data_IF_738080887154
#
_entry.id   IF_738080887154
#
_cell.length_a   1.000
_cell.length_b   1.000
_cell.length_c   1.000
_cell.angle_alpha   90.00
_cell.angle_beta   90.00
_cell.angle_gamma   90.00
#
_symmetry.space_group_name_H-M   'P 1'
#
loop_
_entity.id
_entity.type
_entity.pdbx_description
1 polymer ?
#
# COMPACT_ATOMS: atom_id res chain seq x y z
N UNK A 1 24.12 62.02 14.70
CA UNK A 1 24.00 60.68 14.15
C UNK A 1 23.27 60.04 14.50
N UNK A 2 21.96 60.16 13.34
CA UNK A 2 20.88 59.72 14.08
C UNK A 2 20.81 57.96 13.87
N UNK A 3 20.73 57.06 15.03
CA UNK A 3 20.55 55.62 15.05
C UNK A 3 18.98 55.51 14.54
N UNK A 4 18.60 55.19 13.62
CA UNK A 4 17.79 54.97 13.08
C UNK A 4 17.13 53.67 13.45
N UNK A 5 16.36 53.54 14.58
CA UNK A 5 15.47 52.31 15.23
C UNK A 5 14.53 51.93 14.56
N UNK A 6 14.88 50.91 13.50
CA UNK A 6 14.08 50.31 13.08
C UNK A 6 13.38 49.16 14.10
N UNK A 7 12.22 49.67 14.32
CA UNK A 7 11.31 49.09 14.74
C UNK A 7 10.45 47.66 13.89
N UNK A 8 11.58 46.29 13.63
CA UNK A 8 11.16 45.60 13.50
C UNK A 8 9.88 45.10 14.20
N UNK A 9 8.48 45.14 13.65
CA UNK A 9 7.38 44.25 14.08
C UNK A 9 7.96 42.88 14.20
N UNK A 10 7.97 42.50 15.78
CA UNK A 10 8.10 40.91 15.85
C UNK A 10 6.53 41.15 15.93
N UNK A 11 6.04 39.49 15.08
CA UNK A 11 4.90 39.21 15.20
C UNK A 11 4.62 37.82 16.71
N UNK A 12 4.21 38.74 17.65
CA UNK A 12 4.23 37.77 18.57
C UNK A 12 2.72 36.93 18.63
N UNK A 13 2.90 35.72 17.81
CA UNK A 13 1.91 34.55 17.70
C UNK A 13 1.47 34.13 18.71
N UNK A 14 0.40 33.96 19.59
CA UNK A 14 0.24 33.33 20.33
C UNK A 14 -0.76 32.08 20.26
N UNK A 15 0.41 31.09 20.02
CA UNK A 15 -0.09 30.01 20.24
C UNK A 15 -1.51 29.20 20.41
N UNK A 16 -2.03 29.99 21.73
CA UNK A 16 -2.90 29.37 22.52
C UNK A 16 -4.62 29.91 22.00
N UNK A 17 -4.34 31.24 21.30
CA UNK A 17 -5.29 31.98 20.76
C UNK A 17 -5.51 31.55 19.20
N UNK A 18 -4.29 31.51 18.86
CA UNK A 18 -4.62 30.59 17.19
C UNK A 18 -5.52 29.39 17.57
N UNK A 19 -4.90 28.31 18.72
CA UNK A 19 -5.66 26.74 18.77
C UNK A 19 -6.73 26.91 18.69
N UNK A 20 -7.39 28.13 19.98
CA UNK A 20 -8.67 28.60 19.83
C UNK A 20 -9.31 29.30 18.61
N UNK A 21 -8.93 30.15 18.10
CA UNK A 21 -9.35 30.28 16.58
C UNK A 21 -9.74 28.68 16.08
N UNK A 22 -9.09 27.92 15.95
CA UNK A 22 -8.95 26.58 14.93
C UNK A 22 -10.31 26.39 14.77
N UNK A 23 -10.07 25.58 16.57
CA UNK A 23 -11.38 25.53 17.37
C UNK A 23 -12.61 26.25 17.30
N UNK A 24 -13.00 27.15 17.10
CA UNK A 24 -14.09 27.85 17.30
C UNK A 24 -14.70 28.06 15.48
N UNK A 25 -13.94 27.34 14.70
CA UNK A 25 -13.93 27.27 13.13
C UNK A 25 -13.67 25.88 13.11
N UNK A 26 -13.83 24.96 13.49
CA UNK A 26 -13.52 23.44 13.35
C UNK A 26 -14.36 22.81 12.40
N UNK A 27 -15.43 23.33 12.52
CA UNK A 27 -16.83 23.02 11.30
C UNK A 27 -15.99 23.61 9.91
N UNK A 28 -15.59 24.76 9.36
CA UNK A 28 -15.18 25.05 8.47
C UNK A 28 -14.09 23.61 7.90
N UNK A 29 -12.88 23.34 9.36
CA UNK A 29 -12.25 22.29 8.93
C UNK A 29 -12.70 21.23 8.46
N UNK A 30 -13.85 20.64 9.56
CA UNK A 30 -14.71 19.50 8.94
C UNK A 30 -15.01 19.47 7.70
N UNK A 31 -15.61 20.55 7.22
CA UNK A 31 -16.50 20.68 5.62
C UNK A 31 -15.51 20.75 4.42
N UNK A 32 -14.07 21.79 4.77
CA UNK A 32 -13.45 21.08 3.74
C UNK A 32 -12.94 19.71 3.80
N UNK A 33 -11.99 19.38 5.08
CA UNK A 33 -11.50 17.67 4.81
C UNK A 33 -12.66 16.92 4.11
N UNK A 34 -14.31 16.90 4.67
CA UNK A 34 -15.34 15.92 3.87
C UNK A 34 -15.25 16.38 2.24
N UNK A 35 -14.80 17.52 1.91
CA UNK A 35 -14.82 18.30 0.06
C UNK A 35 -13.36 17.53 -0.34
N UNK A 36 -12.27 17.81 0.75
CA UNK A 36 -11.26 16.89 -0.46
C UNK A 36 -11.15 15.61 0.06
N UNK A 37 -12.36 14.70 1.36
CA UNK A 37 -12.05 12.67 1.19
C UNK A 37 -13.03 12.69 -0.41
N UNK A 38 -14.26 13.68 -0.99
CA UNK A 38 -15.04 13.68 -2.06
C UNK A 38 -14.24 13.37 -3.21
N UNK A 39 -13.36 14.66 -3.05
CA UNK A 39 -12.71 14.68 -4.75
C UNK A 39 -11.61 14.04 -4.86
N UNK A 40 -10.83 13.04 -3.46
CA UNK A 40 -10.02 12.47 -3.90
C UNK A 40 -10.66 10.62 -4.27
N UNK A 41 -11.82 10.92 -3.56
CA UNK A 41 -12.43 9.71 -3.57
C UNK A 41 -13.23 9.30 -5.47
N UNK A 42 -13.73 10.75 -5.95
CA UNK A 42 -14.06 11.02 -7.33
C UNK A 42 -12.70 10.95 -8.63
N UNK A 43 -11.65 11.30 -7.90
CA UNK A 43 -10.51 11.28 -8.57
C UNK A 43 -10.27 9.61 -8.81
N UNK A 44 -9.96 8.54 -7.23
CA UNK A 44 -9.78 7.24 -7.03
C UNK A 44 -10.75 6.93 -8.68
N UNK A 45 -11.96 6.58 -8.34
CA UNK A 45 -12.91 6.33 -9.29
C UNK A 45 -12.51 6.66 -10.97
N UNK A 46 -12.26 7.67 -10.93
CA UNK A 46 -11.81 8.33 -12.63
C UNK A 46 -10.72 8.05 -13.62
N UNK A 47 -9.50 7.83 -12.35
CA UNK A 47 -8.44 8.01 -12.82
C UNK A 47 -7.47 6.51 -12.55
N UNK A 48 -7.96 6.19 -11.38
CA UNK A 48 -7.24 5.11 -10.63
C UNK A 48 -7.68 3.46 -11.28
N UNK A 49 -6.75 2.52 -12.52
CA UNK A 49 -7.67 1.37 -13.01
C UNK A 49 -7.70 0.66 -11.77
N UNK A 50 -8.67 -0.50 -12.21
CA UNK A 50 -9.04 -1.81 -11.35
C UNK A 50 -8.24 -2.27 -11.06
N UNK A 51 -7.62 -3.05 -9.74
CA UNK A 51 -6.66 -3.60 -9.43
C UNK A 51 -7.30 -5.30 -9.51
N UNK A 52 -6.79 -6.31 -9.45
CA UNK A 52 -7.48 -8.15 -8.96
C UNK A 52 -6.44 -8.77 -8.63
N UNK A 53 -6.72 -8.82 -7.40
CA UNK A 53 -5.45 -9.87 -6.91
C UNK A 53 -6.24 -10.98 -6.31
N UNK A 54 -5.16 -12.24 -6.11
CA UNK A 54 -5.16 -13.57 -6.46
C UNK A 54 -3.98 -14.41 -5.55
N UNK A 55 -4.61 -15.10 -4.78
CA UNK A 55 -3.44 -15.59 -3.57
C UNK A 55 -3.67 -17.02 -4.09
N UNK A 56 -1.72 -17.91 -4.14
CA UNK A 56 -1.93 -18.92 -3.75
C UNK A 56 -0.92 -19.09 -3.05
N UNK A 57 -0.79 -20.61 -2.09
CA UNK A 57 -0.18 -20.60 -1.07
C UNK A 57 0.14 -22.16 -1.31
N UNK A 58 1.98 -21.73 -0.53
CA UNK A 58 3.09 -23.23 -1.17
C UNK A 58 3.45 -23.60 0.26
N UNK A 59 3.41 -25.06 0.55
CA UNK A 59 3.81 -25.10 1.63
C UNK A 59 5.10 -25.77 1.24
N UNK A 60 6.19 -25.23 2.05
CA UNK A 60 7.78 -25.59 1.87
C UNK A 60 8.03 -26.18 3.39
N UNK A 61 8.25 -27.82 2.59
CA UNK A 61 8.73 -28.98 3.78
C UNK A 61 10.01 -29.15 3.82
N UNK A 62 11.21 -29.73 4.41
CA UNK A 62 12.52 -30.28 4.33
C UNK A 62 12.00 -31.92 5.02
N UNK A 63 12.37 -32.98 3.95
CA UNK A 63 12.03 -33.69 3.83
C UNK A 63 13.04 -34.92 5.05
N UNK A 64 14.07 -34.06 6.12
CA UNK A 64 14.50 -34.31 7.21
C UNK A 64 13.96 -33.67 8.00
N UNK A 65 12.52 -33.21 8.41
CA UNK A 65 11.74 -32.62 9.57
C UNK A 65 11.18 -33.87 9.74
N UNK A 66 10.49 -34.43 8.19
CA UNK A 66 9.62 -35.49 8.62
C UNK A 66 9.91 -36.83 9.81
N UNK A 67 11.18 -37.00 9.94
CA UNK A 67 11.47 -37.86 10.47
C UNK A 67 12.42 -37.72 12.30
N UNK A 68 12.04 -36.51 12.57
CA UNK A 68 12.71 -35.61 14.20
C UNK A 68 11.66 -35.50 14.97
N UNK A 69 11.13 -35.78 15.84
CA UNK A 69 10.14 -35.18 17.10
C UNK A 69 10.83 -34.85 17.77
N UNK A 70 10.01 -33.34 18.45
CA UNK A 70 10.36 -32.81 19.47
C UNK A 70 10.37 -33.82 20.99
N UNK A 71 10.93 -32.72 22.34
CA UNK A 71 10.60 -33.88 23.61
C UNK A 71 8.96 -34.04 23.47
N UNK A 72 8.21 -33.32 23.22
CA UNK A 72 6.56 -33.61 23.07
C UNK A 72 6.00 -35.36 22.01
N UNK A 73 7.26 -35.66 20.98
CA UNK A 73 6.68 -36.62 20.02
C UNK A 73 6.51 -35.99 19.03
N UNK A 74 6.11 -34.56 18.55
CA UNK A 74 5.36 -34.18 17.46
C UNK A 74 6.66 -33.91 16.42
N UNK A 75 6.18 -33.74 15.26
CA UNK A 75 7.15 -33.51 14.32
C UNK A 75 8.11 -31.97 14.55
N UNK A 76 9.32 -31.93 14.30
CA UNK A 76 10.02 -30.38 14.55
C UNK A 76 10.07 -30.10 13.12
N UNK A 77 9.51 -28.97 12.53
CA UNK A 77 9.05 -28.05 11.54
C UNK A 77 10.34 -27.25 11.60
N UNK A 78 11.60 -27.27 12.26
CA UNK A 78 12.41 -25.72 12.24
C UNK A 78 13.26 -26.05 11.14
N UNK A 79 13.73 -26.80 10.46
CA UNK A 79 14.09 -26.04 9.04
C UNK A 79 13.24 -26.34 7.86
N UNK A 80 12.16 -26.89 7.86
CA UNK A 80 10.84 -26.42 7.11
C UNK A 80 10.07 -25.22 6.90
N UNK A 81 10.51 -24.34 8.65
CA UNK A 81 10.01 -23.18 8.47
C UNK A 81 11.11 -21.93 8.29
N UNK A 82 12.25 -22.63 8.67
CA UNK A 82 13.54 -21.84 8.10
C UNK A 82 13.37 -21.34 6.21
N UNK A 83 13.36 -22.48 5.99
CA UNK A 83 13.24 -22.27 4.35
C UNK A 83 11.84 -21.86 4.13
N UNK A 84 10.99 -22.12 4.51
CA UNK A 84 9.38 -20.87 4.09
C UNK A 84 9.85 -19.42 4.16
N UNK A 85 10.62 -19.60 5.34
CA UNK A 85 10.75 -17.78 5.85
C UNK A 85 11.95 -17.12 4.37
N UNK A 86 12.94 -18.28 4.64
CA UNK A 86 13.75 -17.40 3.20
C UNK A 86 13.10 -17.21 1.92
N UNK A 87 12.24 -18.26 1.41
CA UNK A 87 11.50 -18.45 0.20
C UNK A 87 11.32 -17.34 -0.86
N UNK A 88 10.66 -16.25 0.01
CA UNK A 88 10.40 -15.14 -0.64
C UNK A 88 11.45 -14.21 -1.69
N UNK A 89 12.88 -14.45 -1.20
CA UNK A 89 14.48 -14.47 -1.62
C UNK A 89 14.73 -14.89 -2.88
N UNK A 90 14.05 -16.44 -3.02
CA UNK A 90 14.07 -16.84 -4.48
C UNK A 90 13.28 -16.17 -5.57
N UNK A 91 12.26 -15.37 -5.44
CA UNK A 91 11.52 -14.75 -5.85
C UNK A 91 12.16 -13.66 -6.95
N UNK A 92 13.25 -13.78 -7.42
CA UNK A 92 13.69 -13.69 -8.20
C UNK A 92 13.39 -12.60 -9.86
N UNK A 93 14.63 -11.68 -10.72
CA UNK A 93 14.30 -11.77 -11.95
C UNK A 93 14.13 -12.90 -13.05
N UNK A 94 15.33 -13.52 -12.42
CA UNK A 94 15.77 -15.02 -13.09
C UNK A 94 14.80 -16.02 -12.74
N UNK A 95 13.88 -16.07 -11.56
CA UNK A 95 12.75 -16.67 -11.40
C UNK A 95 11.73 -16.29 -12.74
N UNK A 96 11.13 -14.93 -12.23
CA UNK A 96 10.20 -15.02 -13.26
C UNK A 96 10.59 -15.43 -14.61
N UNK A 97 11.84 -15.29 -15.01
CA UNK A 97 11.99 -15.28 -16.34
C UNK A 97 11.34 -16.80 -16.77
N UNK A 98 11.96 -17.79 -15.80
CA UNK A 98 11.09 -19.15 -16.04
C UNK A 98 10.21 -19.70 -16.17
N UNK A 99 9.33 -18.52 -15.34
CA UNK A 99 7.64 -18.16 -15.22
C UNK A 99 7.27 -18.02 -16.72
N UNK A 100 8.15 -16.73 -17.09
CA UNK A 100 7.71 -16.72 -18.17
C UNK A 100 7.50 -17.52 -19.28
N UNK A 101 8.55 -17.94 -19.42
CA UNK A 101 9.03 -19.02 -20.36
C UNK A 101 8.04 -20.59 -20.51
N UNK A 102 7.66 -20.94 -19.80
CA UNK A 102 6.63 -21.39 -19.10
C UNK A 102 5.02 -21.33 -19.40
N UNK A 103 5.20 -20.06 -18.93
CA UNK A 103 3.39 -19.62 -19.65
C UNK A 103 3.97 -18.84 -20.80
N UNK A 104 4.56 -18.59 -22.19
CA UNK A 104 4.71 -18.42 -23.22
C UNK A 104 5.06 -20.22 -23.97
N UNK A 105 5.52 -21.19 -23.73
CA UNK A 105 5.87 -22.13 -24.35
C UNK A 105 7.09 -22.28 -24.27
N UNK A 106 8.32 -21.19 -24.35
CA UNK A 106 9.37 -20.64 -25.00
C UNK A 106 10.90 -20.97 -24.29
N UNK A 107 11.62 -21.74 -24.82
CA UNK A 107 12.67 -21.52 -24.18
C UNK A 107 12.89 -22.44 -22.99
N UNK A 108 12.32 -23.81 -22.99
CA UNK A 108 11.70 -24.30 -21.75
C UNK A 108 12.85 -25.69 -21.16
N UNK A 109 13.23 -25.45 -20.26
CA UNK A 109 14.56 -26.34 -20.34
C UNK A 109 14.06 -28.09 -19.99
N UNK A 110 15.24 -28.72 -19.76
CA UNK A 110 14.72 -30.42 -20.83
C UNK A 110 14.04 -30.99 -18.65
N UNK A 111 12.66 -31.37 -19.41
CA UNK A 111 11.66 -31.79 -18.10
C UNK A 111 10.43 -30.63 -17.80
N UNK A 112 10.67 -29.29 -17.79
CA UNK A 112 10.03 -27.95 -18.02
C UNK A 112 8.68 -28.50 -19.24
N UNK A 113 7.36 -28.38 -18.75
CA UNK A 113 6.52 -27.91 -19.76
C UNK A 113 5.67 -26.80 -19.16
N UNK A 114 5.24 -26.22 -20.83
CA UNK A 114 4.11 -24.98 -20.84
C UNK A 114 3.24 -25.16 -19.41
N UNK A 115 3.30 -24.15 -19.14
CA UNK A 115 2.16 -24.22 -17.91
C UNK A 115 0.50 -23.73 -18.31
N UNK A 116 -0.30 -24.52 -18.45
CA UNK A 116 -1.80 -25.21 -18.78
C UNK A 116 -2.74 -23.81 -18.43
N UNK A 117 -2.70 -22.82 -19.03
CA UNK A 117 -3.76 -21.97 -19.06
C UNK A 117 -5.56 -22.24 -19.37
N UNK A 118 -5.80 -23.32 -19.95
CA UNK A 118 -6.70 -24.21 -20.61
C UNK A 118 -7.91 -23.00 -19.48
N UNK A 119 -7.85 -24.15 -18.01
CA UNK A 119 -8.32 -23.64 -17.29
C UNK A 119 -9.29 -22.17 -17.05
N UNK A 120 -8.25 -21.48 -17.90
CA UNK A 120 -8.44 -19.96 -17.20
C UNK A 120 -9.27 -19.45 -18.88
N UNK A 121 -8.49 -19.91 -19.63
CA UNK A 121 -8.55 -19.06 -20.62
C UNK A 121 -9.50 -20.09 -21.92
N UNK A 122 -9.71 -20.94 -22.16
CA UNK A 122 -10.52 -22.02 -22.75
C UNK A 122 -9.22 -22.17 -24.09
N UNK A 123 -9.31 -22.14 -25.04
CA UNK A 123 -8.35 -22.31 -26.18
C UNK A 123 -7.46 -20.88 -26.74
N UNK A 124 -7.60 -19.83 -26.46
CA UNK A 124 -6.83 -18.50 -26.19
C UNK A 124 -5.52 -18.98 -25.46
N UNK A 125 -4.57 -18.90 -26.24
CA UNK A 125 -2.99 -18.88 -25.66
C UNK A 125 -2.65 -17.64 -24.96
N UNK A 126 -1.83 -17.99 -23.52
CA UNK A 126 -1.96 -17.08 -22.26
C UNK A 126 -1.07 -15.23 -23.36
N UNK A 127 -0.54 -15.29 -24.63
CA UNK A 127 0.32 -14.54 -25.25
C UNK A 127 -1.10 -13.69 -25.43
N UNK A 128 -1.79 -14.23 -26.76
CA UNK A 128 -3.15 -13.29 -27.34
C UNK A 128 -3.89 -12.86 -26.56
N UNK A 129 -4.01 -13.47 -24.72
CA UNK A 129 -5.24 -12.81 -23.84
C UNK A 129 -4.08 -11.95 -22.97
N UNK A 130 -2.68 -12.08 -22.82
CA UNK A 130 -1.57 -11.18 -22.48
C UNK A 130 -1.89 -9.48 -23.41
N UNK A 131 -1.67 -9.83 -24.73
CA UNK A 131 -1.62 -8.48 -25.51
C UNK A 131 -3.08 -8.35 -25.51
N UNK A 132 -4.49 -8.69 -25.39
CA UNK A 132 -6.13 -8.24 -25.70
C UNK A 132 -5.69 -7.53 -23.78
N UNK A 133 -5.55 -7.77 -23.18
CA UNK A 133 -5.12 -7.47 -21.41
C UNK A 133 -4.34 -6.21 -21.75
N UNK A 134 -3.30 -6.30 -21.68
CA UNK A 134 -2.15 -4.83 -21.24
C UNK A 134 -2.06 -4.14 -22.85
N UNK A 135 -2.55 -4.46 -23.85
CA UNK A 135 -2.09 -3.71 -25.30
C UNK A 135 -0.05 -4.22 -25.35
N UNK A 136 0.58 -5.30 -24.68
CA UNK A 136 1.62 -5.21 -24.84
C UNK A 136 1.81 -6.71 -25.61
N UNK A 137 2.85 -6.93 -26.31
CA UNK A 137 3.51 -8.58 -26.52
C UNK A 137 3.97 -8.94 -25.86
N UNK A 138 4.59 -9.02 -24.90
CA UNK A 138 5.59 -10.12 -23.73
C UNK A 138 4.88 -9.41 -22.15
N UNK A 139 5.05 -10.06 -21.28
CA UNK A 139 5.89 -9.89 -20.10
C UNK A 139 7.05 -9.75 -19.93
N UNK A 140 7.56 -8.54 -19.22
CA UNK A 140 8.81 -9.02 -18.45
C UNK A 140 9.29 -9.21 -17.74
N UNK A 141 10.41 -10.19 -16.97
CA UNK A 141 10.35 -10.16 -15.79
C UNK A 141 10.52 -9.32 -14.28
N UNK A 142 11.12 -8.08 -15.00
CA UNK A 142 10.88 -6.84 -14.26
C UNK A 142 9.07 -6.47 -13.72
N UNK A 143 8.16 -6.45 -14.83
CA UNK A 143 6.85 -6.27 -14.82
C UNK A 143 6.26 -7.49 -13.98
N UNK A 144 6.90 -8.39 -14.12
CA UNK A 144 6.21 -9.84 -13.51
C UNK A 144 6.32 -9.43 -12.20
N UNK A 145 7.40 -9.11 -11.47
CA UNK A 145 8.04 -9.21 -10.16
C UNK A 145 7.01 -7.55 -9.48
N UNK A 146 6.64 -6.55 -10.15
CA UNK A 146 5.97 -5.82 -9.75
C UNK A 146 4.30 -6.02 -9.71
N UNK A 147 4.08 -7.18 -9.89
CA UNK A 147 2.74 -7.80 -9.98
C UNK A 147 2.92 -8.52 -8.62
N UNK A 148 4.00 -9.34 -8.24
CA UNK A 148 3.79 -10.01 -7.14
C UNK A 148 4.62 -9.14 -5.94
N UNK A 149 3.68 -10.10 -5.09
CA UNK A 149 3.76 -10.06 -3.61
C UNK A 149 3.65 -11.21 -2.86
N UNK A 150 5.21 -11.10 -2.65
CA UNK A 150 4.94 -12.84 -1.96
C UNK A 150 6.28 -12.60 -0.31
N UNK A 151 4.99 -13.30 0.29
CA UNK A 151 5.13 -13.17 1.92
C UNK A 151 5.17 -14.62 2.45
N UNK A 152 6.24 -14.93 3.33
CA UNK A 152 6.05 -16.08 4.77
C UNK A 152 5.60 -15.63 5.73
N UNK A 153 4.72 -16.73 6.46
CA UNK A 153 4.86 -15.96 7.56
C UNK A 153 5.93 -16.53 8.83
N UNK A 154 6.66 -16.69 9.21
CA UNK A 154 7.69 -17.23 10.26
C UNK A 154 7.47 -17.98 11.38
N UNK A 155 5.84 -18.25 11.11
CA UNK A 155 5.31 -19.43 12.41
C UNK A 155 4.94 -20.73 11.74
N UNK A 156 4.77 -20.63 10.20
CA UNK A 156 3.88 -21.50 9.67
C UNK A 156 5.04 -21.90 8.25
N UNK A 157 5.12 -23.09 7.53
CA UNK A 157 5.84 -23.65 6.69
C UNK A 157 4.99 -23.28 5.26
N UNK A 158 4.65 -21.97 5.23
CA UNK A 158 3.67 -21.51 4.50
C UNK A 158 3.77 -20.41 3.79
N UNK A 159 4.37 -20.50 2.48
CA UNK A 159 4.50 -19.06 1.63
C UNK A 159 3.39 -18.71 1.02
N UNK A 160 2.81 -17.16 1.08
CA UNK A 160 1.80 -16.66 0.41
C UNK A 160 2.36 -15.92 -0.93
N UNK A 161 1.74 -16.20 -2.17
CA UNK A 161 2.00 -15.74 -3.36
C UNK A 161 1.13 -14.95 -3.92
N UNK A 162 0.74 -14.02 -3.75
CA UNK A 162 -0.03 -12.51 -4.22
C UNK A 162 0.06 -11.72 -5.43
N UNK A 163 -0.84 -12.22 -6.45
CA UNK A 163 -0.48 -11.72 -7.77
C UNK A 163 -1.79 -10.36 -7.95
N UNK A 164 -1.05 -9.16 -8.20
CA UNK A 164 -1.68 -8.10 -8.28
C UNK A 164 -1.72 -7.80 -9.89
N UNK A 165 -2.58 -7.69 -10.34
CA UNK A 165 -2.92 -7.09 -12.17
C UNK A 165 -4.15 -6.71 -12.49
N UNK A 166 -4.43 -6.08 -13.87
CA UNK A 166 -5.43 -4.99 -14.17
C UNK A 166 -6.67 -6.00 -15.24
N UNK A 167 -6.74 -7.45 -14.58
CA UNK A 167 -7.29 -8.31 -14.70
C UNK A 167 -7.79 -9.40 -14.26
N UNK A 168 -8.44 -10.26 -14.28
CA UNK A 168 -9.04 -11.10 -12.50
C UNK A 168 -8.35 -12.40 -13.41
N UNK A 169 -8.34 -12.48 -14.18
CA UNK A 169 -8.03 -13.86 -14.62
C UNK A 169 -6.42 -13.52 -15.16
N UNK A 170 -5.94 -12.81 -15.00
CA UNK A 170 -4.30 -12.63 -15.16
C UNK A 170 -3.75 -12.78 -13.74
N UNK A 171 -4.67 -12.19 -12.92
CA UNK A 171 -3.59 -12.27 -11.84
C UNK A 171 -3.89 -13.97 -10.94
N UNK A 172 -5.13 -14.23 -11.41
CA UNK A 172 -5.34 -15.92 -10.95
C UNK A 172 -4.30 -16.66 -11.69
N UNK A 173 -4.08 -16.25 -13.02
CA UNK A 173 -3.20 -17.55 -13.96
C UNK A 173 -1.37 -16.96 -13.46
N UNK A 174 -1.06 -15.64 -12.85
CA UNK A 174 0.43 -15.56 -12.56
C UNK A 174 0.51 -16.02 -11.23
N UNK A 175 -0.28 -16.08 -10.11
CA UNK A 175 -0.39 -16.54 -9.28
C UNK A 175 -0.06 -17.91 -9.05
N UNK A 176 -1.13 -18.64 -9.83
CA UNK A 176 -0.66 -20.21 -9.72
C UNK A 176 0.81 -20.92 -10.70
N UNK A 177 0.50 -20.32 -11.78
CA UNK A 177 2.08 -20.50 -12.98
C UNK A 177 3.49 -19.88 -11.24
N UNK A 178 3.33 -18.77 -11.03
CA UNK A 178 4.17 -18.99 -10.31
C UNK A 178 4.74 -20.01 -8.74
N UNK A 179 3.47 -20.10 -8.21
CA UNK A 179 3.51 -21.24 -7.39
C UNK A 179 3.68 -22.53 -7.81
N UNK A 180 3.35 -23.06 -9.19
CA UNK A 180 3.55 -24.11 -9.43
C UNK A 180 5.19 -24.34 -10.40
N UNK A 181 5.59 -23.39 -10.47
CA UNK A 181 7.19 -23.46 -11.17
C UNK A 181 7.87 -23.03 -10.07
N UNK A 182 7.64 -22.58 -8.41
CA UNK A 182 8.81 -22.90 -7.08
C UNK A 182 9.37 -23.56 -7.45
N UNK A 183 8.15 -25.33 -7.06
CA UNK A 183 8.74 -26.78 -6.36
C UNK A 183 9.87 -26.59 -7.58
N UNK A 184 9.95 -26.64 -8.59
CA UNK A 184 11.21 -26.96 -9.87
C UNK A 184 11.93 -26.03 -9.94
N UNK A 185 11.93 -24.73 -9.62
CA UNK A 185 13.19 -23.95 -9.20
C UNK A 185 13.45 -23.90 -8.29
N UNK A 186 13.27 -24.25 -6.55
CA UNK A 186 13.76 -24.71 -5.36
C UNK A 186 14.52 -25.48 -5.65
N UNK A 187 14.02 -26.49 -6.15
CA UNK A 187 14.82 -28.21 -6.34
C UNK A 187 16.45 -27.74 -6.59
N UNK A 188 16.03 -26.98 -7.91
CA UNK A 188 17.55 -26.81 -8.92
C UNK A 188 18.36 -26.02 -8.56
N UNK A 189 17.82 -24.68 -7.36
CA UNK A 189 18.45 -23.37 -7.04
C UNK A 189 19.34 -24.17 -5.72
N UNK A 190 18.55 -25.08 -4.94
CA UNK A 190 19.33 -25.51 -3.57
C UNK A 190 19.90 -26.85 -4.00
N UNK A 191 20.04 -27.63 -5.20
CA UNK A 191 20.96 -28.67 -5.78
C UNK A 191 20.13 -29.72 -4.75
N UNK A 192 19.30 -30.09 -4.48
CA UNK A 192 18.88 -31.00 -3.36
C UNK A 192 17.55 -31.41 -3.10
N UNK A 193 17.02 -32.65 -3.16
CA UNK A 193 15.65 -33.27 -2.89
C UNK A 193 15.34 -33.56 -1.60
N UNK A 194 15.87 -32.66 -0.64
CA UNK A 194 15.64 -32.73 0.89
C UNK A 194 14.32 -31.62 0.72
N UNK A 195 14.37 -30.43 0.03
CA UNK A 195 13.58 -29.32 0.35
C UNK A 195 12.38 -29.26 -0.71
N UNK A 196 11.33 -29.56 -0.39
CA UNK A 196 9.79 -29.53 -1.68
C UNK A 196 9.00 -28.49 -1.13
N UNK A 197 8.70 -28.30 -2.33
CA UNK A 197 7.41 -26.92 -2.38
C UNK A 197 6.23 -28.14 -2.51
N UNK A 198 5.00 -27.34 -2.34
CA UNK A 198 3.67 -28.21 -2.53
C UNK A 198 2.27 -26.98 -2.38
N UNK A 199 2.11 -26.84 -3.84
CA UNK A 199 0.73 -25.94 -3.83
C UNK A 199 -0.50 -26.75 -2.67
N UNK A 200 -0.79 -25.87 -2.09
CA UNK A 200 -1.83 -26.14 -0.85
C UNK A 200 -2.78 -25.41 -1.35
N UNK A 201 -3.03 -23.87 -1.76
CA UNK A 201 -3.95 -23.80 -2.36
C UNK A 201 -3.83 -22.83 -3.41
N UNK A 202 -4.81 -22.88 -4.92
CA UNK A 202 -4.48 -22.26 -5.77
C UNK A 202 -5.70 -20.87 -5.86
N UNK A 203 -4.57 -19.99 -6.03
CA UNK A 203 -5.52 -18.69 -6.52
C UNK A 203 -6.54 -18.52 -7.44
N UNK A 204 -7.30 -18.20 -7.08
CA UNK A 204 -8.90 -18.20 -7.46
C UNK A 204 -8.96 -17.03 -8.12
N UNK A 205 -9.80 -16.94 -9.42
CA UNK A 205 -10.15 -15.70 -10.37
C UNK A 205 -10.86 -14.80 -9.07
N UNK A 206 -10.79 -13.56 -8.87
CA UNK A 206 -11.37 -12.81 -8.03
C UNK A 206 -12.54 -12.16 -8.80
N UNK A 207 -13.87 -12.00 -7.80
CA UNK A 207 -15.13 -11.83 -8.05
C UNK A 207 -14.82 -9.98 -8.29
N UNK A 208 -14.18 -9.50 -7.69
CA UNK A 208 -14.45 -7.87 -7.69
C UNK A 208 -12.73 -7.52 -7.66
N UNK A 209 -12.72 -6.23 -7.72
CA UNK A 209 -11.22 -5.46 -7.66
C UNK A 209 -10.95 -5.15 -6.79
N UNK A 210 -9.63 -5.27 -6.14
CA UNK A 210 -9.67 -5.02 -4.59
C UNK A 210 -9.12 -3.79 -4.75
N UNK A 211 -9.52 -3.05 -4.02
CA UNK A 211 -9.96 -1.42 -3.95
C UNK A 211 -8.97 -1.16 -2.79
N UNK A 212 -7.99 -1.89 -2.73
CA UNK A 212 -6.66 -1.39 -1.20
C UNK A 212 -6.12 0.15 -1.87
N UNK A 213 -6.30 0.36 -3.18
CA UNK A 213 -6.05 1.88 -3.41
C UNK A 213 -6.57 3.10 -3.52
N UNK A 214 -7.86 2.59 -3.27
CA UNK A 214 -8.84 3.77 -3.13
C UNK A 214 -9.07 3.92 -1.62
N UNK A 215 -9.02 2.73 -0.99
CA UNK A 215 -8.70 3.21 1.04
C UNK A 215 -7.86 4.00 1.26
N UNK A 216 -6.48 3.76 0.31
CA UNK A 216 -5.01 4.40 0.62
C UNK A 216 -5.45 5.94 0.18
N UNK A 217 -5.93 6.37 -1.00
CA UNK A 217 -5.70 7.63 -1.38
C UNK A 217 -7.42 8.57 -1.16
N UNK A 218 -8.26 7.60 -0.26
CA UNK A 218 -9.14 8.33 0.78
C UNK A 218 -8.51 8.88 1.78
N UNK A 219 -7.65 8.29 2.45
CA UNK A 219 -6.50 8.39 3.91
C UNK A 219 -5.87 9.54 3.84
N UNK A 220 -5.26 9.41 2.53
CA UNK A 220 -4.24 10.06 2.40
C UNK A 220 -4.71 11.77 1.80
N UNK A 221 -6.01 11.94 1.02
CA UNK A 221 -6.97 13.17 0.71
C UNK A 221 -7.22 14.11 1.69
N UNK A 222 -8.15 12.60 3.36
CA UNK A 222 -8.51 13.57 4.37
C UNK A 222 -7.35 14.09 5.17
N UNK A 223 -6.25 13.31 5.04
CA UNK A 223 -4.75 14.10 5.95
C UNK A 223 -4.26 15.39 5.10
N UNK A 224 -4.40 15.55 3.92
CA UNK A 224 -4.19 16.55 3.18
C UNK A 224 -5.30 17.82 2.99
N UNK A 225 -6.75 17.18 3.34
CA UNK A 225 -7.49 18.39 3.32
C UNK A 225 -7.78 18.44 4.60
N UNK A 226 -7.06 17.74 5.76
CA UNK A 226 -7.14 18.75 6.99
C UNK A 226 -5.84 19.53 7.23
N UNK A 227 -5.18 19.30 6.87
CA UNK A 227 -4.18 20.09 6.64
C UNK A 227 -3.63 21.07 5.89
N UNK A 228 -4.40 21.14 4.46
CA UNK A 228 -4.92 22.68 4.27
C UNK A 228 -5.60 23.33 4.82
N UNK A 229 -6.21 22.38 5.05
CA UNK A 229 -7.75 23.54 5.74
C UNK A 229 -7.40 24.37 7.35
N UNK A 230 -6.47 23.53 7.97
CA UNK A 230 -5.29 24.54 9.39
C UNK A 230 -4.95 25.38 8.58
N UNK A 231 -3.94 25.10 8.25
CA UNK A 231 -3.21 25.91 7.05
C UNK A 231 -3.54 27.30 6.69
N UNK A 232 -4.60 27.25 5.88
CA UNK A 232 -5.59 28.20 5.49
C UNK A 232 -6.49 28.97 7.08
N UNK A 233 -6.90 27.91 7.62
CA UNK A 233 -7.18 28.91 8.63
C UNK A 233 -6.24 29.96 9.85
N UNK A 234 -5.02 29.30 10.05
CA UNK A 234 -3.85 29.65 10.60
C UNK A 234 -3.67 31.06 9.55
N UNK A 235 -3.32 30.89 8.38
CA UNK A 235 -3.07 32.15 7.74
C UNK A 235 -3.78 32.99 8.02
N UNK A 236 -5.21 32.82 7.73
CA UNK A 236 -6.65 33.76 7.78
C UNK A 236 -6.20 34.75 8.87
N UNK A 237 -6.13 33.94 10.20
CA UNK A 237 -5.95 34.21 11.40
C UNK A 237 -4.41 35.38 11.27
N UNK A 238 -3.37 34.66 11.01
CA UNK A 238 -2.20 35.41 10.84
C UNK A 238 -2.35 36.95 9.98
N UNK A 239 -3.39 36.80 9.16
CA UNK A 239 -3.49 38.08 7.97
C UNK A 239 -4.15 39.07 8.76
N UNK A 240 -4.78 38.40 9.66
CA UNK A 240 -6.44 38.90 10.15
C UNK A 240 -5.98 40.23 10.89
N UNK A 241 -5.39 41.47 10.52
CA UNK A 241 -5.35 42.14 11.77
C UNK A 241 -5.84 42.90 12.54
N UNK A 242 -7.18 42.68 13.28
CA UNK A 242 -8.38 42.71 14.01
C UNK A 242 -7.79 42.96 15.57
N UNK A 243 -7.61 44.07 16.43
CA UNK A 243 -7.32 44.58 17.96
C UNK A 243 -8.64 43.00 18.16
N UNK A 244 -8.31 42.49 19.01
CA UNK A 244 -9.02 41.63 20.15
C UNK A 244 -8.74 41.07 21.46
N UNK A 245 -7.50 41.58 21.55
CA UNK A 245 -7.19 41.85 23.65
C UNK A 245 -6.89 43.18 23.73
N UNK A 246 -7.32 43.31 25.10
CA UNK A 246 -6.65 44.63 25.83
C UNK A 246 -5.32 45.13 25.66
N UNK A 247 -4.05 43.64 25.32
CA UNK A 247 -3.12 43.93 25.21
C UNK A 247 -2.98 44.81 23.71
N UNK A 248 -3.34 43.96 22.76
CA UNK A 248 -3.18 44.51 21.45
C UNK A 248 -3.76 46.04 21.34
N UNK A 249 -4.71 46.89 22.40
CA UNK A 249 -4.90 47.75 22.25
C UNK A 249 -3.62 48.42 22.72
N UNK A 250 -3.05 48.29 23.59
CA UNK A 250 -1.89 48.77 24.53
C UNK A 250 -0.71 48.98 23.47
N UNK A 251 -0.26 47.61 22.66
CA UNK A 251 0.75 47.37 22.00
C UNK A 251 0.51 48.46 20.64
N UNK A 252 -0.60 48.30 19.87
CA UNK A 252 -0.86 48.92 18.58
C UNK A 252 -0.72 50.72 18.67
N UNK A 253 -2.03 51.09 20.02
CA UNK A 253 -2.31 52.48 20.22
C UNK A 253 -1.57 53.08 20.92
N UNK A 254 -0.62 52.48 22.06
CA UNK A 254 0.28 52.90 22.87
C UNK A 254 -0.68 53.65 24.14
N UNK A 255 -1.85 53.15 24.19
CA UNK A 255 -3.05 53.56 25.12
C UNK A 255 -3.47 52.71 26.36
N UNK A 256 -3.03 52.80 27.20
CA UNK A 256 -3.39 51.76 28.66
C UNK A 256 -4.52 51.78 28.52
N UNK A 257 -5.54 50.74 28.50
CA UNK A 257 -6.18 49.60 28.96
C UNK A 257 -6.95 50.19 30.00
N UNK A 258 -8.16 50.59 30.36
CA UNK A 258 -8.64 51.48 32.05
C UNK A 258 -9.58 49.99 32.56
N UNK A 259 -9.92 49.17 31.19
CA UNK A 259 -10.92 48.20 32.06
C UNK A 259 -11.78 47.23 30.75
N UNK A 260 -11.94 46.37 30.92
CA UNK A 260 -12.80 45.53 29.73
C UNK A 260 -14.13 45.34 30.55
N UNK A 261 -15.21 45.52 29.59
CA UNK A 261 -16.64 45.47 29.95
C UNK A 261 -16.86 43.62 29.56
N UNK A 262 -17.37 42.65 29.93
CA UNK A 262 -17.72 41.25 29.41
C UNK A 262 -18.15 41.59 28.89
N UNK A 263 -18.65 40.71 27.39
CA UNK A 263 -19.80 40.28 26.83
C UNK A 263 -20.91 39.50 27.93
N UNK A 264 -22.07 40.50 28.31
CA UNK A 264 -23.17 39.22 28.19
C UNK A 264 -23.62 38.35 27.54
N UNK A 265 -23.20 36.98 28.25
CA UNK A 265 -23.92 35.93 27.99
C UNK A 265 -25.63 36.02 27.30
N UNK A 266 -25.63 35.74 26.27
CA UNK A 266 -27.23 35.95 25.70
C UNK A 266 -27.92 34.41 26.12
N UNK A 267 -28.24 34.30 27.36
CA UNK A 267 -29.11 33.07 27.63
C UNK A 267 -30.29 33.29 26.47
N UNK A 268 -30.29 32.40 25.26
CA UNK A 268 -31.87 32.37 24.49
C UNK A 268 -31.71 30.27 24.91
#
# INVERSE_FOLDING_TARGET
MDSKNTNKREIEINLKDTFQYILSKAWIVALATLLAIIVSFLYTIIFVEDRYTSDARVFIYNSSDVGITDKNNDIDWTLSRQYAVSSPEFVTEDFCQVVINRLLGNNLDEGQTMYDCSKYLGKTSFKEFYTSVTGKDTITAIQMLKYLTVESNGNTCVMMITADTEDAKLSAIIANAVADSFEDYLADVLETDEVKAKVTNSGKVPLKASNEQLTKNIVLGAILGLFLSCAALFLVFVLNDKIRTPEDIEKFLGISVLGSIPELEKDI
#
